data_IF_658648066566
#
_entry.id   IF_658648066566
#
_cell.length_a   1.000
_cell.length_b   1.000
_cell.length_c   1.000
_cell.angle_alpha   90.00
_cell.angle_beta   90.00
_cell.angle_gamma   90.00
#
_symmetry.space_group_name_H-M   'P 1'
#
loop_
_entity.id
_entity.type
_entity.pdbx_description
1 polymer ?
#
# COMPACT_ATOMS: atom_id res chain seq x y z
N UNK A 1 -16.62 -3.47 -20.24
CA UNK A 1 -15.99 -4.27 -19.71
C UNK A 1 -14.97 -3.95 -20.36
N UNK A 2 -13.95 -3.49 -19.18
CA UNK A 2 -12.41 -3.77 -19.97
C UNK A 2 -12.05 -5.15 -19.81
N UNK A 3 -11.13 -5.77 -20.73
CA UNK A 3 -10.87 -7.05 -20.90
C UNK A 3 -10.23 -7.45 -19.79
N UNK A 4 -10.23 -8.78 -19.18
CA UNK A 4 -9.14 -9.23 -18.42
C UNK A 4 -8.20 -10.32 -18.89
N UNK A 5 -7.02 -8.94 -19.07
CA UNK A 5 -5.88 -9.67 -19.62
C UNK A 5 -5.28 -9.94 -18.11
N UNK A 6 -4.28 -11.03 -18.23
CA UNK A 6 -3.33 -11.49 -16.73
C UNK A 6 -2.54 -9.86 -16.32
N UNK A 7 -2.43 -9.86 -15.23
CA UNK A 7 -1.77 -9.03 -14.79
C UNK A 7 -0.01 -9.23 -14.93
N UNK A 8 0.87 -8.45 -15.43
CA UNK A 8 1.92 -8.68 -15.49
C UNK A 8 3.14 -7.46 -14.78
N UNK A 9 4.18 -8.04 -14.23
CA UNK A 9 5.12 -6.84 -13.78
C UNK A 9 5.41 -5.67 -15.15
N UNK A 10 5.74 -4.64 -14.64
CA UNK A 10 5.58 -2.84 -15.89
C UNK A 10 7.40 -3.37 -15.86
N UNK A 11 7.35 -3.49 -17.37
CA UNK A 11 8.92 -4.03 -18.12
C UNK A 11 10.40 -3.24 -17.71
N UNK A 12 10.11 -1.43 -17.19
CA UNK A 12 11.00 -1.26 -16.39
C UNK A 12 11.25 -1.02 -15.13
N UNK A 13 10.44 -2.17 -14.74
CA UNK A 13 10.98 -2.32 -13.04
C UNK A 13 12.36 -3.22 -13.25
N UNK A 14 13.06 -2.55 -12.33
CA UNK A 14 14.04 -3.15 -11.87
C UNK A 14 14.42 -4.81 -11.23
N UNK A 15 14.75 -5.76 -11.67
CA UNK A 15 15.14 -7.40 -11.60
C UNK A 15 15.47 -7.21 -10.36
N UNK A 16 15.06 -8.58 -9.52
CA UNK A 16 14.11 -9.50 -9.08
C UNK A 16 13.71 -8.31 -8.27
N UNK A 17 12.16 -8.12 -9.18
CA UNK A 17 10.77 -6.95 -8.61
C UNK A 17 9.95 -7.05 -6.89
N UNK A 18 10.51 -8.85 -6.17
CA UNK A 18 9.82 -8.68 -5.48
C UNK A 18 10.59 -8.22 -4.17
N UNK A 19 11.96 -7.99 -4.28
CA UNK A 19 12.55 -7.69 -3.79
C UNK A 19 13.50 -5.91 -3.37
N UNK A 20 13.04 -5.34 -4.73
CA UNK A 20 13.44 -4.00 -4.97
C UNK A 20 12.05 -3.40 -5.23
N UNK A 21 10.81 -3.02 -5.63
CA UNK A 21 9.67 -2.73 -6.20
C UNK A 21 8.62 -3.05 -4.97
N UNK A 22 8.89 -1.61 -4.07
CA UNK A 22 7.47 -1.32 -2.77
C UNK A 22 7.01 -0.40 -3.44
N UNK A 23 5.45 -0.13 -3.99
CA UNK A 23 4.66 0.41 -4.58
C UNK A 23 4.28 1.62 -3.95
N UNK A 24 3.81 1.09 -2.38
CA UNK A 24 3.87 2.02 -1.30
C UNK A 24 5.20 2.55 -0.96
N UNK A 25 5.02 4.30 -0.99
CA UNK A 25 5.80 4.85 -1.18
C UNK A 25 6.05 5.55 0.76
N UNK A 26 5.17 5.33 1.39
CA UNK A 26 4.92 5.66 3.31
C UNK A 26 4.52 4.58 3.51
N UNK A 27 5.34 4.12 4.64
CA UNK A 27 5.50 2.76 5.49
C UNK A 27 4.31 3.04 6.41
N UNK A 28 3.70 2.62 6.38
CA UNK A 28 2.29 2.69 8.19
C UNK A 28 2.88 1.81 9.10
N UNK A 29 4.28 1.11 8.80
CA UNK A 29 4.40 -0.05 9.89
C UNK A 29 5.94 -0.36 9.73
N UNK A 30 6.92 -0.13 10.93
CA UNK A 30 8.62 -1.10 10.67
C UNK A 30 7.90 -2.41 11.92
N UNK A 31 8.96 -3.29 11.35
CA UNK A 31 8.98 -4.76 11.90
C UNK A 31 9.52 -4.91 13.32
N UNK A 32 9.73 -3.41 13.86
CA UNK A 32 10.00 -3.59 15.39
C UNK A 32 9.16 -2.63 15.94
N UNK A 33 7.22 -2.58 15.52
CA UNK A 33 6.47 -1.61 16.26
C UNK A 33 5.41 -3.28 16.53
N UNK A 34 4.86 -2.79 17.81
CA UNK A 34 4.22 -3.84 18.71
C UNK A 34 2.92 -4.01 17.58
N UNK A 35 3.21 -5.88 17.62
CA UNK A 35 1.91 -6.00 16.44
C UNK A 35 0.40 -6.45 16.95
N UNK A 36 0.52 -5.88 18.61
CA UNK A 36 -1.00 -5.89 18.77
C UNK A 36 -2.04 -4.44 18.88
N UNK A 37 -1.14 -3.21 18.52
CA UNK A 37 -1.45 -1.73 18.10
C UNK A 37 -1.07 -1.49 17.37
N UNK A 38 -1.94 -0.54 17.09
CA UNK A 38 -1.81 0.42 15.64
C UNK A 38 -1.09 1.16 15.84
N UNK A 39 -0.14 1.50 14.38
CA UNK A 39 0.50 2.96 14.38
C UNK A 39 0.11 4.29 15.06
N UNK A 40 0.71 4.96 14.75
CA UNK A 40 -0.17 6.54 14.55
C UNK A 40 -0.17 6.22 13.04
N UNK A 41 0.64 6.22 11.82
CA UNK A 41 0.58 6.54 10.68
C UNK A 41 -0.61 5.83 10.07
N UNK A 42 -0.25 4.55 10.64
CA UNK A 42 -1.37 3.65 10.26
C UNK A 42 -3.39 4.68 10.64
N UNK A 43 -3.21 5.00 11.71
CA UNK A 43 -4.37 5.63 12.35
C UNK A 43 -4.90 6.67 11.89
N UNK A 44 -3.68 7.65 11.25
CA UNK A 44 -3.89 9.17 10.06
C UNK A 44 -4.39 8.53 9.04
N UNK A 45 -3.66 7.02 7.93
CA UNK A 45 -4.19 6.50 6.98
C UNK A 45 -6.02 6.40 6.76
N UNK A 46 -6.00 5.71 8.23
CA UNK A 46 -7.02 4.81 8.35
C UNK A 46 -8.36 6.35 8.17
N UNK A 47 -8.17 7.09 9.04
CA UNK A 47 -8.69 8.56 9.66
C UNK A 47 -8.84 9.14 7.79
N UNK A 48 -7.72 9.47 7.13
CA UNK A 48 -8.27 9.96 5.71
C UNK A 48 -8.74 9.30 4.95
N UNK A 49 -9.20 8.01 4.88
CA UNK A 49 -9.96 7.03 3.65
C UNK A 49 -11.30 7.15 4.57
N UNK A 50 -11.26 7.45 6.46
CA UNK A 50 -12.66 7.61 6.89
C UNK A 50 -12.96 9.14 6.55
N UNK A 51 -12.54 10.09 6.37
CA UNK A 51 -12.92 11.77 5.85
C UNK A 51 -13.46 11.17 4.63
N UNK A 52 -13.21 10.50 3.49
CA UNK A 52 -13.79 10.28 2.49
C UNK A 52 -15.13 9.61 1.94
N UNK A 53 -15.48 9.27 3.14
CA UNK A 53 -16.82 8.61 2.85
C UNK A 53 -18.33 8.96 2.36
N UNK A 54 -18.21 10.10 2.92
CA UNK A 54 -19.29 11.46 2.80
C UNK A 54 -19.46 11.33 1.35
N UNK A 55 -18.34 11.74 0.49
CA UNK A 55 -18.12 11.93 -0.90
C UNK A 55 -18.05 10.90 -2.26
N UNK A 56 -17.93 9.57 -1.52
CA UNK A 56 -18.51 8.42 -2.62
C UNK A 56 -20.01 7.75 -2.22
#
# INVERSE_FOLDING_TARGET
MEPCSPLVPFPLLTTPVESTYRPCTIPYRFPSDDTRKATPTELEWIELFRKSIPSF
#
